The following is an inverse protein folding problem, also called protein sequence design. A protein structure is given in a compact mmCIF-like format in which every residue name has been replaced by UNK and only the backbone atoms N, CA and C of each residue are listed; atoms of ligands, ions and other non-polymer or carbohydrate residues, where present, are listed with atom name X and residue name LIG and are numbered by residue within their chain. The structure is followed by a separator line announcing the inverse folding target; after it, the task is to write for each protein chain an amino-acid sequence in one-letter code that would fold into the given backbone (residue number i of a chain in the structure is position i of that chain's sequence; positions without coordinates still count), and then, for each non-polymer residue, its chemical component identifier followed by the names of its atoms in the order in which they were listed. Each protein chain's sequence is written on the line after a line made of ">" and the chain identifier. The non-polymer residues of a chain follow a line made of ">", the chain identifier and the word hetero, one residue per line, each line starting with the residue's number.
data_IF_210243981810
#
_entry.id   IF_210243981810
#
_cell.length_a   1.000
_cell.length_b   1.000
_cell.length_c   1.000
_cell.angle_alpha   90.00
_cell.angle_beta   90.00
_cell.angle_gamma   90.00
#
_symmetry.space_group_name_H-M   'P 1'
#
loop_
_entity.id
_entity.type
_entity.pdbx_description
1 polymer ?
#
# COMPACT_ATOMS: atom_id res chain seq x y z
N UNK A 1 -76.58 -19.10 -16.60
CA UNK A 1 -76.91 -17.83 -16.82
C UNK A 1 -75.35 -16.82 -16.20
N UNK A 2 -74.06 -17.33 -16.92
CA UNK A 2 -73.09 -15.80 -17.51
C UNK A 2 -72.73 -15.30 -16.20
N UNK A 3 -71.06 -15.27 -15.85
CA UNK A 3 -70.55 -14.38 -16.05
C UNK A 3 -70.62 -13.10 -15.05
N UNK A 4 -69.13 -12.74 -14.82
CA UNK A 4 -67.33 -13.15 -15.30
C UNK A 4 -66.80 -11.84 -14.30
N UNK A 5 -65.59 -12.01 -14.06
CA UNK A 5 -64.40 -11.17 -14.03
C UNK A 5 -64.53 -10.92 -12.81
N UNK A 6 -62.73 -10.31 -12.43
CA UNK A 6 -61.49 -10.57 -12.96
C UNK A 6 -60.33 -10.67 -12.15
N UNK A 7 -59.04 -11.28 -11.94
CA UNK A 7 -57.22 -10.64 -11.77
C UNK A 7 -57.25 -10.00 -10.09
N UNK A 8 -56.09 -9.61 -9.47
CA UNK A 8 -54.74 -10.86 -9.80
C UNK A 8 -54.51 -10.86 -8.47
N UNK A 9 -53.31 -11.23 -8.09
CA UNK A 9 -52.18 -11.54 -7.35
C UNK A 9 -51.71 -12.76 -6.27
N UNK A 10 -51.44 -13.78 -7.23
CA UNK A 10 -50.60 -14.94 -6.48
C UNK A 10 -49.72 -15.38 -7.64
N UNK A 11 -48.22 -15.14 -7.05
CA UNK A 11 -47.12 -15.53 -7.60
C UNK A 11 -46.49 -15.94 -6.93
N UNK A 12 -46.64 -16.85 -6.04
CA UNK A 12 -45.33 -17.27 -5.38
C UNK A 12 -45.09 -18.68 -5.38
N UNK A 13 -43.56 -19.24 -5.82
CA UNK A 13 -43.39 -20.56 -5.53
C UNK A 13 -44.03 -21.26 -7.44
N UNK A 14 -42.74 -21.27 -8.65
CA UNK A 14 -42.78 -22.42 -9.31
C UNK A 14 -41.24 -21.49 -9.93
N UNK A 15 -40.25 -21.80 -9.55
CA UNK A 15 -38.59 -21.92 -10.19
C UNK A 15 -38.27 -22.70 -9.68
N UNK A 16 -38.09 -24.31 -8.91
CA UNK A 16 -36.84 -24.94 -8.89
C UNK A 16 -37.82 -26.36 -9.26
N UNK A 17 -37.65 -26.51 -10.76
CA UNK A 17 -38.13 -27.37 -11.51
C UNK A 17 -37.48 -27.47 -12.80
N UNK A 18 -36.34 -27.30 -13.59
CA UNK A 18 -35.89 -27.70 -15.06
C UNK A 18 -34.51 -26.87 -15.01
N UNK A 19 -34.05 -28.13 -15.76
CA UNK A 19 -32.37 -28.01 -16.22
C UNK A 19 -31.46 -28.98 -15.15
N UNK A 20 -32.07 -30.62 -14.73
CA UNK A 20 -31.05 -31.68 -15.12
C UNK A 20 -31.44 -32.17 -16.12
N UNK A 21 -30.28 -33.10 -17.01
CA UNK A 21 -30.68 -33.71 -18.53
C UNK A 21 -30.64 -32.66 -19.58
N UNK A 22 -29.80 -32.11 -20.08
CA UNK A 22 -29.40 -32.55 -21.86
C UNK A 22 -27.93 -33.04 -21.60
N UNK A 23 -28.15 -33.55 -22.85
CA UNK A 23 -26.66 -34.64 -23.01
C UNK A 23 -25.58 -33.53 -23.76
N UNK A 24 -24.72 -34.67 -23.78
CA UNK A 24 -23.17 -34.71 -24.50
C UNK A 24 -23.52 -35.17 -25.86
N UNK A 25 -23.73 -34.29 -26.91
CA UNK A 25 -23.51 -35.01 -28.22
C UNK A 25 -22.89 -33.59 -29.29
N UNK A 26 -21.52 -32.28 -28.83
CA UNK A 26 -20.92 -32.13 -29.96
C UNK A 26 -19.35 -32.08 -29.36
N UNK A 27 -18.95 -33.40 -29.69
CA UNK A 27 -17.42 -33.48 -30.11
C UNK A 27 -16.87 -34.92 -31.05
N UNK A 28 -17.51 -34.54 -32.34
CA UNK A 28 -17.11 -35.06 -33.52
C UNK A 28 -17.46 -35.10 -34.58
N UNK A 29 -16.77 -33.67 -35.13
CA UNK A 29 -17.56 -32.98 -36.63
C UNK A 29 -16.30 -32.63 -37.34
N UNK A 30 -15.08 -32.26 -36.70
CA UNK A 30 -13.86 -31.35 -37.40
C UNK A 30 -12.69 -31.70 -37.78
N UNK A 31 -12.85 -33.38 -37.36
CA UNK A 31 -11.45 -34.16 -37.92
C UNK A 31 -11.60 -35.45 -39.30
N UNK A 32 -11.01 -35.66 -40.15
CA UNK A 32 -11.49 -36.45 -41.41
C UNK A 32 -12.53 -35.97 -42.15
N UNK A 33 -12.24 -35.08 -43.63
CA UNK A 33 -11.98 -35.16 -44.98
C UNK A 33 -10.95 -34.42 -45.33
N UNK A 34 -9.86 -35.39 -46.04
CA UNK A 34 -9.74 -35.65 -47.35
C UNK A 34 -9.55 -34.57 -48.51
N UNK A 35 -8.36 -34.02 -48.38
CA UNK A 35 -6.94 -34.35 -49.01
C UNK A 35 -7.63 -34.15 -50.80
N UNK A 36 -6.61 -33.98 -51.59
CA UNK A 36 -6.84 -33.42 -53.31
C UNK A 36 -7.53 -32.27 -53.75
N UNK A 37 -6.29 -31.12 -54.07
CA UNK A 37 -6.22 -31.04 -55.10
C UNK A 37 -4.95 -29.82 -55.09
N UNK A 38 -3.75 -30.16 -55.82
CA UNK A 38 -2.67 -29.65 -56.73
C UNK A 38 -2.57 -27.88 -56.69
N UNK A 39 -1.64 -27.54 -56.29
CA UNK A 39 0.15 -27.02 -57.27
C UNK A 39 -0.38 -25.11 -57.37
N UNK A 40 0.35 -24.71 -56.55
CA UNK A 40 0.93 -23.48 -56.70
C UNK A 40 2.25 -23.17 -55.74
N UNK A 41 3.36 -23.21 -56.19
CA UNK A 41 4.82 -22.53 -55.62
C UNK A 41 4.33 -21.45 -54.34
N UNK A 42 5.33 -21.80 -53.84
CA UNK A 42 5.55 -20.92 -52.79
C UNK A 42 6.21 -19.75 -52.38
N UNK A 43 6.48 -18.56 -52.47
CA UNK A 43 6.69 -17.04 -52.57
C UNK A 43 7.76 -17.01 -51.21
N UNK A 44 8.70 -17.38 -51.02
CA UNK A 44 9.38 -17.32 -49.56
C UNK A 44 9.57 -15.71 -49.20
N UNK A 45 8.71 -15.23 -48.23
CA UNK A 45 8.74 -13.92 -47.36
C UNK A 45 10.48 -14.00 -46.50
N UNK A 46 11.23 -13.43 -46.72
CA UNK A 46 12.19 -13.34 -45.95
C UNK A 46 11.41 -12.55 -44.78
N UNK A 47 11.97 -12.86 -43.56
CA UNK A 47 11.61 -12.14 -42.59
C UNK A 47 12.61 -10.74 -42.20
N UNK A 48 11.89 -9.61 -41.60
CA UNK A 48 12.36 -8.55 -41.88
C UNK A 48 13.46 -8.65 -40.61
N UNK A 49 14.57 -7.82 -41.35
CA UNK A 49 15.85 -7.88 -40.39
C UNK A 49 15.82 -7.53 -38.73
N UNK A 50 16.53 -8.05 -38.29
CA UNK A 50 16.59 -7.94 -36.62
C UNK A 50 17.31 -6.45 -36.33
N UNK A 51 16.72 -5.63 -35.55
CA UNK A 51 17.79 -4.75 -35.18
C UNK A 51 18.39 -5.20 -34.29
N UNK A 52 19.35 -5.31 -34.08
CA UNK A 52 21.06 -5.44 -33.22
C UNK A 52 20.92 -4.45 -32.65
N UNK A 53 20.52 -3.93 -31.26
CA UNK A 53 21.41 -3.63 -30.44
C UNK A 53 22.30 -4.08 -30.31
N UNK A 54 23.85 -3.55 -30.51
CA UNK A 54 25.19 -3.11 -30.06
C UNK A 54 24.90 -2.84 -28.38
N UNK A 55 24.86 -3.77 -27.59
CA UNK A 55 24.92 -3.33 -26.30
C UNK A 55 26.74 -3.46 -25.86
N UNK A 56 26.83 -2.04 -25.93
CA UNK A 56 27.82 -1.92 -25.40
C UNK A 56 27.96 -2.33 -23.34
N UNK A 57 29.00 -2.61 -23.00
CA UNK A 57 28.66 -3.16 -22.14
C UNK A 57 28.85 -2.00 -20.69
N UNK A 58 27.98 -1.94 -19.59
CA UNK A 58 28.32 -1.58 -18.40
C UNK A 58 28.37 -0.03 -18.00
N UNK A 59 26.67 0.19 -17.62
CA UNK A 59 27.12 1.44 -16.83
C UNK A 59 26.25 1.25 -15.83
N UNK A 60 27.48 0.89 -14.68
CA UNK A 60 27.00 0.98 -13.24
C UNK A 60 26.37 2.96 -12.71
N UNK A 61 25.52 3.08 -11.90
CA UNK A 61 24.50 3.93 -11.85
C UNK A 61 26.27 4.63 -10.72
N UNK A 62 26.52 5.94 -11.14
CA UNK A 62 27.76 6.68 -9.85
C UNK A 62 26.89 7.27 -8.74
N UNK A 63 27.62 6.54 -7.45
CA UNK A 63 27.93 6.82 -6.21
C UNK A 63 28.25 8.29 -6.16
N UNK A 64 27.62 9.38 -5.97
CA UNK A 64 28.19 10.37 -5.68
C UNK A 64 28.53 10.73 -4.16
N UNK A 65 29.98 10.98 -4.13
CA UNK A 65 30.79 10.92 -3.30
C UNK A 65 30.79 12.53 -3.00
N UNK A 66 30.25 12.97 -1.73
CA UNK A 66 30.64 14.53 -1.64
C UNK A 66 31.82 14.53 -1.14
N UNK A 67 32.82 15.38 -1.76
CA UNK A 67 34.02 16.08 -1.40
C UNK A 67 33.96 16.70 -0.42
N UNK A 68 34.80 16.69 1.24
CA UNK A 68 35.03 17.81 1.80
C UNK A 68 36.14 18.30 1.71
N UNK A 69 36.07 19.89 1.35
CA UNK A 69 37.23 20.18 0.92
C UNK A 69 37.51 20.98 2.21
N UNK A 70 38.78 20.71 2.80
CA UNK A 70 39.13 21.57 3.88
C UNK A 70 39.58 22.77 3.44
N UNK A 71 39.29 24.21 3.91
CA UNK A 71 40.49 25.18 3.71
C UNK A 71 40.90 25.97 5.30
N UNK A 72 41.73 25.96 5.23
CA UNK A 72 42.56 25.87 6.48
C UNK A 72 43.46 27.61 5.81
N UNK A 73 43.36 28.61 7.03
CA UNK A 73 43.73 30.31 6.66
C UNK A 73 44.03 30.52 7.64
N UNK A 74 45.38 31.16 8.39
CA UNK A 74 46.07 31.60 9.17
C UNK A 74 45.56 32.03 10.31
N UNK A 75 45.79 32.05 11.41
CA UNK A 75 45.79 32.96 13.10
C UNK A 75 46.36 34.61 12.86
N UNK A 76 45.51 35.13 13.13
CA UNK A 76 46.15 36.75 13.75
C UNK A 76 46.01 36.94 14.88
N UNK A 77 46.51 37.31 16.11
CA UNK A 77 46.35 37.94 17.11
C UNK A 77 45.90 39.07 17.67
N UNK A 78 44.88 39.72 18.39
CA UNK A 78 45.01 40.85 19.62
C UNK A 78 43.96 40.85 20.55
N UNK A 79 44.70 40.61 22.24
CA UNK A 79 44.60 40.68 23.04
C UNK A 79 42.91 41.62 23.44
N UNK A 80 42.09 41.36 24.19
CA UNK A 80 41.95 42.35 25.27
C UNK A 80 40.69 41.12 26.33
N UNK A 81 40.68 41.81 27.38
CA UNK A 81 40.26 41.41 28.54
C UNK A 81 38.74 41.80 28.50
N UNK A 82 37.97 40.92 28.98
CA UNK A 82 36.68 40.81 30.04
C UNK A 82 36.60 39.72 30.76
N UNK A 83 36.49 39.61 32.00
CA UNK A 83 36.02 38.73 32.98
C UNK A 83 34.12 38.97 33.09
N UNK A 84 32.93 38.02 33.24
CA UNK A 84 32.08 38.18 33.81
C UNK A 84 30.98 36.74 33.62
N UNK A 85 31.09 35.82 34.70
CA UNK A 85 30.20 35.13 34.83
C UNK A 85 29.31 34.03 34.07
N UNK A 86 30.07 32.96 35.03
CA UNK A 86 29.35 31.29 34.92
C UNK A 86 27.48 31.74 35.13
N UNK A 87 26.83 31.05 33.91
CA UNK A 87 25.44 30.84 33.75
C UNK A 87 25.50 29.24 33.87
N UNK A 88 25.48 28.44 34.69
CA UNK A 88 24.61 27.31 34.54
C UNK A 88 22.98 26.95 34.19
N UNK A 89 23.68 26.75 32.58
CA UNK A 89 22.17 26.10 31.89
C UNK A 89 22.11 24.51 31.75
N UNK A 90 21.07 24.05 32.93
CA UNK A 90 20.69 22.37 32.90
C UNK A 90 19.94 22.26 31.32
N UNK A 91 20.89 21.52 31.16
CA UNK A 91 20.16 20.65 29.95
C UNK A 91 19.45 19.54 30.57
N UNK A 92 17.95 19.44 31.10
CA UNK A 92 17.46 18.74 30.96
C UNK A 92 16.02 18.66 30.38
N UNK A 93 16.12 18.15 28.90
CA UNK A 93 15.45 17.59 28.11
C UNK A 93 15.34 16.20 28.05
N UNK A 94 14.61 15.83 28.95
CA UNK A 94 13.56 14.73 29.28
C UNK A 94 12.83 13.87 28.23
N UNK A 95 13.53 13.91 27.11
CA UNK A 95 12.34 13.04 25.76
C UNK A 95 11.91 12.22 26.29
N UNK A 96 10.42 12.84 26.87
CA UNK A 96 9.34 12.10 27.23
C UNK A 96 8.54 10.84 26.03
N UNK A 97 9.04 9.42 26.19
CA UNK A 97 8.50 8.65 25.37
C UNK A 97 6.78 9.19 25.62
N UNK A 98 6.31 9.26 24.66
CA UNK A 98 4.87 9.45 24.40
C UNK A 98 4.57 8.26 24.44
N UNK A 99 3.74 7.35 25.65
CA UNK A 99 2.89 6.05 25.52
C UNK A 99 1.74 6.60 25.28
N UNK A 100 0.82 5.17 24.83
CA UNK A 100 -0.70 5.41 24.50
C UNK A 100 -1.44 5.54 25.35
N UNK A 101 -0.90 5.35 26.99
CA UNK A 101 -1.73 5.44 28.05
C UNK A 101 -1.70 6.55 27.98
N UNK A 102 -1.47 7.95 27.53
CA UNK A 102 -2.09 9.17 27.97
C UNK A 102 -2.71 10.00 26.98
N UNK A 103 -3.40 8.94 25.74
CA UNK A 103 -4.45 8.65 24.95
C UNK A 103 -5.89 8.75 25.78
N UNK A 104 -5.85 8.57 27.10
CA UNK A 104 -7.10 7.81 27.63
C UNK A 104 -8.10 9.67 27.94
N UNK A 105 -9.02 9.27 27.68
CA UNK A 105 -9.53 8.43 26.97
C UNK A 105 -9.57 8.49 25.50
N UNK A 106 -9.24 7.15 24.95
CA UNK A 106 -9.20 6.72 23.68
C UNK A 106 -10.53 7.48 22.98
N UNK A 107 -10.53 7.78 21.69
CA UNK A 107 -11.24 8.25 20.90
C UNK A 107 -11.67 7.77 19.43
N UNK A 108 -10.29 7.95 19.03
CA UNK A 108 -10.08 7.00 17.46
C UNK A 108 -8.88 6.50 17.27
N UNK A 109 -8.91 5.02 16.17
CA UNK A 109 -7.60 4.87 15.67
C UNK A 109 -8.04 4.89 14.17
N UNK A 110 -6.83 5.26 14.09
CA UNK A 110 -6.66 5.72 12.21
C UNK A 110 -5.89 4.23 11.66
N UNK A 111 -6.36 3.97 10.53
CA UNK A 111 -5.22 3.10 9.62
C UNK A 111 -5.09 3.22 8.54
N UNK A 112 -3.09 2.67 8.04
CA UNK A 112 -3.21 2.28 6.68
C UNK A 112 -3.78 1.21 6.26
N UNK A 113 -3.75 1.10 5.06
CA UNK A 113 -4.26 -0.47 4.17
C UNK A 113 -3.47 -1.13 4.00
N UNK A 114 -2.46 -1.14 3.12
CA UNK A 114 -1.37 -1.82 2.56
C UNK A 114 -0.19 -2.11 3.54
N UNK A 115 0.23 -3.30 3.65
CA UNK A 115 0.97 -3.73 4.51
C UNK A 115 0.23 -3.82 6.19
N UNK A 116 -0.86 -2.91 6.27
CA UNK A 116 -1.69 -2.27 7.94
C UNK A 116 -2.62 -3.34 7.72
N UNK A 117 -3.54 -3.37 6.76
CA UNK A 117 -4.88 -4.45 7.29
C UNK A 117 -4.73 -6.01 6.41
N UNK A 118 -4.02 -5.83 5.48
CA UNK A 118 -4.18 -6.84 4.16
C UNK A 118 -2.28 -6.75 4.08
N UNK A 119 -2.03 -8.03 3.94
CA UNK A 119 -0.50 -8.44 3.52
C UNK A 119 -0.44 -8.42 1.80
N UNK A 120 -0.58 -6.87 1.35
CA UNK A 120 -1.12 -6.84 0.05
C UNK A 120 0.45 -6.85 -0.66
N UNK A 121 1.40 -6.69 -0.30
CA UNK A 121 2.56 -6.68 -1.04
C UNK A 121 3.38 -8.25 -1.91
N UNK A 122 2.71 -9.23 -1.31
CA UNK A 122 3.33 -10.42 -2.22
C UNK A 122 2.34 -10.08 -3.74
N UNK A 123 1.38 -9.63 -3.61
CA UNK A 123 0.25 -9.24 -4.70
C UNK A 123 1.49 -8.39 -6.06
N UNK A 124 1.33 -7.22 -5.12
CA UNK A 124 2.33 -6.29 -5.79
C UNK A 124 3.12 -6.94 -6.50
N UNK A 125 4.20 -7.46 -5.72
CA UNK A 125 5.34 -8.08 -6.10
C UNK A 125 4.87 -8.70 -7.32
N UNK A 126 4.13 -10.00 -7.03
CA UNK A 126 3.98 -10.55 -8.59
C UNK A 126 3.42 -9.63 -9.56
N UNK A 127 2.27 -8.88 -9.99
CA UNK A 127 2.17 -8.14 -10.61
C UNK A 127 3.22 -7.20 -11.47
N UNK A 128 3.99 -6.40 -10.45
CA UNK A 128 4.97 -5.67 -11.05
C UNK A 128 6.28 -6.91 -11.78
N UNK A 129 6.36 -8.37 -11.13
CA UNK A 129 7.49 -9.32 -11.57
C UNK A 129 7.24 -9.79 -13.12
N UNK A 130 5.82 -10.17 -13.14
CA UNK A 130 5.10 -10.50 -14.15
C UNK A 130 5.43 -9.75 -15.74
N UNK A 131 4.65 -8.22 -14.87
CA UNK A 131 4.49 -7.28 -16.04
C UNK A 131 5.85 -6.71 -16.74
N UNK A 132 6.60 -6.42 -15.79
CA UNK A 132 8.26 -6.17 -15.89
C UNK A 132 8.45 -6.85 -17.16
N UNK A 133 8.99 -8.11 -16.55
CA UNK A 133 9.18 -9.52 -17.50
C UNK A 133 8.33 -9.46 -18.84
N UNK A 134 7.46 -9.40 -19.33
CA UNK A 134 6.35 -8.76 -20.22
C UNK A 134 6.82 -8.08 -21.12
N UNK A 135 7.36 -7.05 -20.88
CA UNK A 135 7.95 -5.75 -21.63
C UNK A 135 9.63 -5.72 -21.53
N UNK A 136 9.90 -7.33 -21.51
CA UNK A 136 11.43 -7.46 -21.48
C UNK A 136 12.21 -6.65 -20.31
N UNK A 137 11.99 -5.91 -19.59
CA UNK A 137 12.59 -5.07 -18.83
C UNK A 137 13.84 -6.14 -17.56
N UNK A 138 14.93 -5.57 -17.76
CA UNK A 138 16.11 -6.11 -17.15
C UNK A 138 16.56 -7.45 -18.27
N UNK A 139 16.47 -7.07 -19.75
CA UNK A 139 16.87 -8.28 -20.30
C UNK A 139 16.00 -9.29 -20.65
N UNK A 140 14.34 -9.02 -19.75
CA UNK A 140 13.22 -10.32 -19.96
C UNK A 140 13.87 -11.45 -18.34
N UNK A 141 14.58 -10.97 -17.40
CA UNK A 141 15.03 -11.57 -16.04
C UNK A 141 13.79 -11.19 -15.19
N UNK A 142 13.18 -11.79 -14.54
CA UNK A 142 12.35 -11.73 -13.34
C UNK A 142 13.15 -10.86 -12.43
N UNK A 143 12.17 -9.08 -11.94
CA UNK A 143 12.70 -8.84 -10.54
C UNK A 143 12.37 -9.52 -9.17
N UNK A 144 13.39 -9.46 -8.45
CA UNK A 144 13.47 -10.13 -7.14
C UNK A 144 13.03 -9.67 -5.85
N UNK A 145 12.42 -10.28 -5.61
CA UNK A 145 11.90 -9.63 -3.95
C UNK A 145 12.18 -8.66 -2.97
N UNK A 146 14.23 -8.81 -3.34
CA UNK A 146 15.04 -8.02 -2.70
C UNK A 146 14.98 -6.43 -3.99
N UNK A 147 14.60 -6.97 -5.08
CA UNK A 147 14.89 -4.98 -6.08
C UNK A 147 13.10 -4.60 -5.94
N UNK A 148 12.20 -5.91 -5.67
CA UNK A 148 10.59 -5.16 -5.37
C UNK A 148 11.01 -4.38 -4.05
N UNK A 149 11.81 -4.39 -2.76
CA UNK A 149 11.47 -3.91 -1.37
C UNK A 149 12.39 -2.46 -1.42
N UNK A 150 13.30 -2.56 -2.37
CA UNK A 150 14.31 -1.52 -2.34
C UNK A 150 13.62 -0.48 -3.20
N UNK A 151 13.21 -0.82 -4.50
CA UNK A 151 12.86 0.17 -5.77
C UNK A 151 11.89 0.14 -5.32
N UNK A 152 10.63 -0.83 -5.34
CA UNK A 152 8.70 -0.47 -5.53
C UNK A 152 8.13 -0.33 -4.31
N UNK A 153 8.38 -1.33 -3.30
CA UNK A 153 7.83 -1.26 -1.96
C UNK A 153 7.59 0.20 -1.32
N UNK A 154 6.31 0.48 -0.76
CA UNK A 154 5.91 1.69 0.15
C UNK A 154 6.27 2.95 -1.00
N UNK A 155 6.99 3.12 -2.31
CA UNK A 155 6.91 3.83 -2.64
C UNK A 155 5.64 4.53 -3.61
N UNK A 156 5.25 5.99 -3.61
CA UNK A 156 4.35 6.31 -4.82
C UNK A 156 4.54 5.86 -6.14
N UNK A 157 3.31 5.10 -6.88
CA UNK A 157 2.73 4.94 -8.47
C UNK A 157 4.31 6.17 -9.21
N UNK A 158 3.86 7.30 -9.45
CA UNK A 158 4.52 8.05 -9.95
C UNK A 158 6.07 8.49 -9.48
N UNK A 159 6.70 8.17 -8.14
CA UNK A 159 7.94 7.78 -8.41
C UNK A 159 8.61 6.68 -8.93
N UNK A 160 7.28 5.23 -8.99
CA UNK A 160 7.66 4.33 -9.08
C UNK A 160 7.97 4.00 -10.87
N UNK A 161 6.98 5.05 -11.59
CA UNK A 161 6.94 5.51 -12.96
C UNK A 161 8.09 6.16 -13.45
N UNK A 162 8.60 6.83 -12.82
CA UNK A 162 9.83 7.97 -13.22
C UNK A 162 11.36 6.92 -13.24
N UNK A 163 11.32 6.34 -11.57
CA UNK A 163 12.42 5.35 -11.92
C UNK A 163 12.37 4.07 -12.83
N UNK A 164 11.25 3.62 -12.96
CA UNK A 164 11.25 2.21 -13.96
C UNK A 164 11.41 2.51 -15.16
N UNK A 165 10.93 4.07 -15.68
CA UNK A 165 10.88 4.82 -17.15
C UNK A 165 11.31 6.11 -17.19
N UNK A 166 12.22 6.11 -16.64
CA UNK A 166 12.94 7.92 -16.42
C UNK A 166 13.16 8.49 -18.04
N UNK A 167 12.88 7.44 -19.24
CA UNK A 167 12.91 8.38 -20.55
C UNK A 167 11.97 8.52 -21.12
N UNK A 168 10.23 8.12 -20.42
CA UNK A 168 9.11 7.76 -20.73
C UNK A 168 7.96 7.89 -19.76
N UNK A 169 7.93 8.69 -18.91
CA UNK A 169 7.10 8.76 -17.99
C UNK A 169 5.61 8.84 -18.01
N UNK A 170 5.29 9.14 -19.07
CA UNK A 170 3.58 8.69 -19.71
C UNK A 170 3.87 7.48 -19.94
N UNK A 171 4.39 6.59 -20.81
CA UNK A 171 4.69 4.97 -20.64
C UNK A 171 4.57 4.51 -19.22
N UNK A 172 5.63 5.02 -18.79
CA UNK A 172 5.59 4.71 -16.66
C UNK A 172 4.28 4.55 -16.39
N UNK A 173 3.72 5.89 -16.41
CA UNK A 173 2.47 5.81 -15.69
C UNK A 173 1.26 5.37 -16.26
N UNK A 174 1.22 5.10 -17.49
CA UNK A 174 0.30 3.69 -18.32
C UNK A 174 0.49 2.41 -17.54
N UNK A 175 1.75 2.11 -17.47
CA UNK A 175 2.25 0.54 -16.50
C UNK A 175 1.93 0.62 -15.59
N UNK A 176 2.07 2.01 -14.57
CA UNK A 176 1.38 1.68 -12.87
C UNK A 176 0.01 1.45 -13.12
N UNK A 177 -0.92 2.03 -14.02
CA UNK A 177 -2.05 2.13 -13.68
C UNK A 177 -2.43 0.69 -14.45
N UNK A 178 -2.44 0.23 -15.51
CA UNK A 178 -2.08 -1.41 -15.80
C UNK A 178 -2.02 -2.45 -14.69
N UNK A 179 -0.86 -2.06 -14.00
CA UNK A 179 -0.60 -3.19 -12.68
C UNK A 179 -1.25 -2.69 -11.53
N UNK A 180 -2.00 -2.07 -11.41
CA UNK A 180 -3.33 -1.84 -10.62
C UNK A 180 -4.37 -2.02 -10.67
N UNK A 181 -4.99 -2.58 -12.01
CA UNK A 181 -5.71 -3.64 -12.65
C UNK A 181 -5.58 -4.87 -12.46
N UNK A 182 -4.37 -5.35 -12.39
CA UNK A 182 -3.88 -6.46 -12.48
C UNK A 182 -4.02 -6.64 -11.32
N UNK A 183 -3.57 -6.11 -10.33
CA UNK A 183 -3.47 -6.26 -8.65
C UNK A 183 -5.12 -6.20 -8.35
N UNK A 184 -5.86 -5.87 -8.98
CA UNK A 184 -7.32 -5.35 -8.12
C UNK A 184 -8.15 -7.04 -8.59
N UNK A 185 -7.74 -7.44 -9.75
CA UNK A 185 -8.22 -8.60 -9.94
C UNK A 185 -7.38 -10.08 -9.27
N UNK A 186 -6.19 -9.54 -8.86
CA UNK A 186 -5.87 -10.60 -8.18
C UNK A 186 -6.51 -10.59 -6.37
N UNK A 187 -6.39 -9.49 -5.91
CA UNK A 187 -6.50 -9.12 -4.37
C UNK A 187 -8.36 -9.80 -4.60
N UNK A 188 -8.90 -9.44 -5.20
CA UNK A 188 -10.42 -9.90 -5.15
C UNK A 188 -10.05 -11.17 -5.19
N UNK A 189 -9.58 -12.13 -4.79
CA UNK A 189 -9.73 -13.26 -4.57
C UNK A 189 -8.80 -14.14 -3.27
N UNK A 190 -7.07 -13.60 -3.31
CA UNK A 190 -6.12 -13.72 -2.78
C UNK A 190 -5.83 -13.29 -1.73
N UNK A 191 -6.26 -11.82 -0.82
CA UNK A 191 -6.24 -11.06 -0.40
C UNK A 191 -6.25 -11.38 0.90
N UNK A 192 -5.18 -11.18 2.01
CA UNK A 192 -5.25 -12.03 3.59
C UNK A 192 -5.11 -10.88 4.25
N UNK A 193 -5.91 -10.73 5.11
CA UNK A 193 -5.73 -10.16 6.58
C UNK A 193 -3.73 -10.17 7.34
N UNK A 194 -3.74 -8.97 7.82
CA UNK A 194 -3.06 -9.18 8.84
C UNK A 194 -3.08 -10.06 10.20
N UNK A 195 -2.48 -10.65 10.53
CA UNK A 195 -2.68 -11.49 11.70
C UNK A 195 -3.48 -11.07 12.81
N UNK A 196 -4.79 -11.37 13.68
CA UNK A 196 -5.02 -10.55 14.29
C UNK A 196 -6.24 -9.27 14.28
N UNK A 197 -5.76 -9.08 13.03
CA UNK A 197 -6.61 -7.81 12.24
C UNK A 197 -7.83 -7.81 13.07
N UNK A 198 -9.05 -9.00 13.27
CA UNK A 198 -10.55 -9.22 13.86
C UNK A 198 -10.42 -9.11 15.29
N UNK A 199 -9.31 -9.32 15.82
CA UNK A 199 -9.11 -9.21 17.16
C UNK A 199 -9.44 -8.03 17.23
N UNK A 200 -8.41 -6.80 17.06
CA UNK A 200 -8.62 -5.50 16.95
C UNK A 200 -9.94 -4.98 16.69
N UNK A 201 -10.17 -5.42 15.39
CA UNK A 201 -11.49 -4.62 15.11
C UNK A 201 -12.28 -4.95 16.15
N UNK A 202 -12.63 -6.16 16.63
CA UNK A 202 -13.45 -6.44 18.24
C UNK A 202 -13.31 -5.70 18.88
N UNK A 203 -11.87 -5.26 19.39
CA UNK A 203 -11.70 -4.38 20.68
C UNK A 203 -12.42 -2.96 20.29
N UNK A 204 -11.99 -2.47 19.27
CA UNK A 204 -12.46 -1.22 18.75
C UNK A 204 -14.06 -1.37 18.86
N UNK A 205 -14.84 -2.26 17.91
CA UNK A 205 -16.14 -2.26 18.08
C UNK A 205 -16.64 -1.94 19.91
N UNK A 206 -16.31 -3.24 20.81
CA UNK A 206 -16.90 -3.59 21.90
C UNK A 206 -16.67 -1.92 22.72
N UNK A 207 -15.88 -1.10 22.25
CA UNK A 207 -15.64 -0.23 22.92
C UNK A 207 -16.27 1.63 22.12
N UNK A 208 -16.96 1.39 21.13
CA UNK A 208 -17.36 2.31 20.75
C UNK A 208 -16.02 3.38 19.71
N UNK A 209 -14.99 3.02 19.57
CA UNK A 209 -13.89 3.99 19.40
C UNK A 209 -14.04 4.33 17.72
N UNK A 210 -14.05 5.20 17.16
CA UNK A 210 -14.36 6.02 15.96
C UNK A 210 -13.32 5.40 15.02
N UNK A 211 -13.19 5.09 13.88
CA UNK A 211 -12.31 4.92 13.07
C UNK A 211 -12.28 5.41 11.78
N UNK A 212 -10.72 5.75 11.13
CA UNK A 212 -11.10 6.28 9.55
C UNK A 212 -9.77 5.25 8.78
N UNK A 213 -9.81 4.71 7.42
CA UNK A 213 -8.71 4.21 7.29
C UNK A 213 -7.77 5.21 6.41
N UNK A 214 -6.83 5.51 6.01
CA UNK A 214 -6.00 6.58 5.23
C UNK A 214 -4.94 5.88 4.43
N UNK A 215 -4.96 5.97 3.57
CA UNK A 215 -3.50 5.58 2.23
C UNK A 215 -3.52 6.40 1.29
N UNK A 216 -2.13 6.30 1.06
CA UNK A 216 -1.44 6.83 -0.61
C UNK A 216 -1.84 5.62 -2.03
N UNK A 217 -2.68 4.73 -1.20
CA UNK A 217 -3.06 3.74 -2.71
C UNK A 217 -4.06 4.47 -3.25
N UNK A 218 -4.12 3.86 -4.91
CA UNK A 218 -5.29 4.70 -5.42
C UNK A 218 -6.60 4.03 -4.96
N UNK A 219 -7.72 5.05 -5.01
CA UNK A 219 -9.30 4.59 -4.37
C UNK A 219 -9.61 3.45 -4.54
N UNK A 220 -10.04 2.99 -5.83
CA UNK A 220 -10.35 1.97 -6.40
C UNK A 220 -9.73 0.52 -5.58
N UNK A 221 -8.23 0.73 -5.49
CA UNK A 221 -7.76 -0.73 -4.67
C UNK A 221 -7.72 -0.15 -3.28
N UNK A 222 -7.93 0.60 -2.69
CA UNK A 222 -8.41 0.41 -0.99
C UNK A 222 -9.89 0.07 -0.68
N UNK A 223 -10.74 1.06 -1.75
CA UNK A 223 -12.61 0.08 -1.28
C UNK A 223 -12.07 -1.21 -2.02
N UNK A 224 -11.54 -1.34 -2.57
CA UNK A 224 -11.38 -3.13 -2.87
C UNK A 224 -11.18 -3.96 -1.82
N UNK A 225 -9.94 -3.35 -1.25
CA UNK A 225 -9.12 -3.64 -0.03
C UNK A 225 -10.21 -4.30 1.16
N UNK A 226 -10.51 -3.20 1.19
CA UNK A 226 -11.35 -2.94 2.32
C UNK A 226 -12.85 -3.97 1.95
N UNK A 227 -13.58 -3.90 1.33
CA UNK A 227 -15.00 -4.25 0.71
C UNK A 227 -14.45 -6.34 1.08
N UNK A 228 -12.75 -6.26 0.12
CA UNK A 228 -12.59 -8.04 -0.28
C UNK A 228 -11.87 -8.75 1.96
N UNK A 229 -12.16 -7.57 2.96
CA UNK A 229 -12.09 -8.38 4.27
C UNK A 229 -13.11 -8.10 5.09
N UNK A 230 -14.05 -7.39 4.52
CA UNK A 230 -15.72 -7.33 4.93
C UNK A 230 -15.79 -6.29 6.22
N UNK A 231 -14.56 -5.59 5.86
CA UNK A 231 -15.03 -3.83 6.28
C UNK A 231 -15.15 -2.79 5.60
N UNK A 232 -16.12 -3.19 5.03
CA UNK A 232 -16.83 -1.76 4.51
C UNK A 232 -17.72 -0.85 5.33
N UNK A 233 -18.13 -1.62 6.45
CA UNK A 233 -19.00 -0.97 7.39
C UNK A 233 -18.17 -0.49 8.90
N UNK A 234 -16.74 -1.30 8.64
CA UNK A 234 -16.16 -1.14 9.68
C UNK A 234 -15.70 0.79 9.75
N UNK A 235 -14.98 0.80 9.03
CA UNK A 235 -14.50 2.61 8.58
C UNK A 235 -15.44 3.27 8.19
N UNK A 236 -15.27 4.75 9.31
CA UNK A 236 -15.89 5.67 9.18
C UNK A 236 -16.23 6.84 8.11
N UNK A 237 -15.25 7.08 7.44
CA UNK A 237 -14.32 7.37 6.26
C UNK A 237 -12.98 6.67 5.78
N UNK A 238 -12.54 6.88 4.58
CA UNK A 238 -11.94 6.21 3.66
C UNK A 238 -11.35 7.49 3.53
N UNK A 239 -9.93 7.96 3.58
CA UNK A 239 -8.82 9.18 2.92
C UNK A 239 -7.86 8.76 2.31
N UNK A 240 -8.23 9.15 0.93
CA UNK A 240 -6.86 9.30 -0.02
C UNK A 240 -6.18 10.19 -0.28
N UNK A 241 -4.79 9.70 -0.31
CA UNK A 241 -4.11 11.08 -0.13
C UNK A 241 -4.02 11.77 -1.41
N UNK A 242 -3.95 11.27 -2.52
CA UNK A 242 -3.75 11.62 -3.73
C UNK A 242 -5.39 12.96 -3.55
N UNK A 243 -6.22 12.94 -2.83
CA UNK A 243 -7.08 13.42 -2.59
C UNK A 243 -6.82 14.67 -1.60
N UNK A 244 -5.96 14.94 -1.03
CA UNK A 244 -5.46 15.83 -0.42
C UNK A 244 -5.02 16.69 -0.25
N UNK A 245 -4.31 17.91 0.29
CA UNK A 245 -3.04 18.98 -0.59
C UNK A 245 -1.96 18.48 -0.97
N UNK A 246 -1.30 17.46 0.15
CA UNK A 246 -0.22 16.61 0.46
C UNK A 246 -0.59 15.59 0.98
N UNK A 247 0.11 14.52 0.13
CA UNK A 247 0.01 13.16 0.54
C UNK A 247 1.41 12.43 1.66
N UNK A 248 0.68 11.41 2.16
CA UNK A 248 2.19 10.99 3.13
C UNK A 248 3.50 11.12 2.38
N UNK A 249 4.72 11.50 3.28
CA UNK A 249 5.15 11.55 4.64
C UNK A 249 4.15 13.21 4.85
N UNK A 250 3.06 13.86 4.47
CA UNK A 250 2.70 15.13 4.85
C UNK A 250 1.60 14.58 5.96
N UNK A 251 1.50 15.43 6.95
CA UNK A 251 0.43 15.13 7.94
C UNK A 251 -1.30 15.10 7.36
N UNK A 252 -1.29 16.03 6.30
CA UNK A 252 -2.35 16.59 5.89
C UNK A 252 -3.45 15.52 5.72
N UNK A 253 -3.53 13.93 5.27
CA UNK A 253 -4.85 12.83 5.05
C UNK A 253 -4.53 12.15 6.25
N UNK A 254 -3.86 12.42 7.83
CA UNK A 254 -4.51 12.01 8.57
C UNK A 254 -4.89 13.36 9.66
N UNK A 255 -4.77 14.57 8.98
CA UNK A 255 -5.53 16.09 9.61
C UNK A 255 -6.77 15.87 9.51
N UNK A 256 -7.43 15.91 7.84
CA UNK A 256 -8.17 15.09 7.35
C UNK A 256 -9.73 14.47 8.02
N UNK A 257 -8.68 13.16 8.11
CA UNK A 257 -9.86 12.29 8.96
C UNK A 257 -9.69 12.55 9.91
N UNK A 258 -9.42 13.00 11.23
CA UNK A 258 -9.81 13.80 12.17
C UNK A 258 -11.09 14.57 12.20
N UNK A 259 -10.64 15.50 11.08
CA UNK A 259 -11.90 16.62 10.89
C UNK A 259 -12.94 15.76 10.44
N UNK A 260 -13.18 14.73 9.58
CA UNK A 260 -13.98 13.84 8.91
C UNK A 260 -14.93 13.44 10.06
N UNK A 261 -13.88 12.01 11.02
CA UNK A 261 -14.41 11.48 12.32
C UNK A 261 -14.74 12.81 13.14
N UNK A 262 -14.52 13.83 13.34
CA UNK A 262 -14.68 14.90 14.52
C UNK A 262 -14.52 14.37 16.15
N UNK A 263 -12.45 14.08 16.12
CA UNK A 263 -12.02 14.01 16.99
C UNK A 263 -10.77 14.37 17.35
N UNK A 264 -10.42 14.66 18.53
CA UNK A 264 -8.95 15.34 18.43
C UNK A 264 -7.96 14.05 18.26
N UNK A 265 -6.43 14.90 17.58
CA UNK A 265 -5.47 14.23 17.67
C UNK A 265 -5.04 13.49 19.28
N UNK A 266 -5.45 14.08 20.43
CA UNK A 266 -4.59 14.21 21.63
C UNK A 266 -5.14 12.56 21.79
N UNK A 267 -6.69 12.19 21.52
CA UNK A 267 -7.42 10.92 21.89
C UNK A 267 -7.05 10.04 20.78
N UNK A 268 -6.57 10.07 19.92
CA UNK A 268 -6.30 9.19 18.37
C UNK A 268 -4.70 8.55 18.43
N UNK A 269 -4.81 7.56 18.15
CA UNK A 269 -3.45 7.09 17.21
C UNK A 269 -3.07 5.93 16.52
N UNK A 270 -2.15 6.12 15.16
CA UNK A 270 -2.21 5.84 13.83
C UNK A 270 -1.64 4.11 14.03
N UNK A 271 -2.22 2.83 13.63
CA UNK A 271 -1.67 1.78 12.93
C UNK A 271 -1.06 2.20 11.17
N UNK A 272 0.07 1.79 11.35
CA UNK A 272 1.30 2.01 9.31
C UNK A 272 1.67 0.82 9.57
N UNK A 273 2.40 0.75 8.36
CA UNK A 273 3.49 -0.12 8.17
C UNK A 273 4.78 0.37 7.61
N UNK A 274 4.55 1.78 7.08
CA UNK A 274 5.45 2.15 6.28
C UNK A 274 6.50 3.51 6.36
N UNK A 275 7.55 3.67 6.09
CA UNK A 275 7.97 4.98 6.72
C UNK A 275 7.49 6.38 6.80
N UNK A 276 7.10 6.25 5.25
CA UNK A 276 6.27 7.75 4.74
C UNK A 276 4.83 7.78 6.08
N UNK A 277 4.45 7.01 6.04
CA UNK A 277 2.94 6.67 6.79
C UNK A 277 3.58 6.83 8.35
N UNK A 278 4.11 6.52 8.84
CA UNK A 278 4.64 6.82 10.25
C UNK A 278 5.04 8.20 10.76
N UNK A 279 5.97 8.68 9.62
CA UNK A 279 6.79 10.15 9.22
C UNK A 279 4.89 10.71 9.19
N UNK A 280 4.19 11.06 8.64
CA UNK A 280 2.82 11.30 8.30
C UNK A 280 2.12 11.79 9.76
N UNK A 281 1.99 10.57 10.38
CA UNK A 281 0.84 9.85 11.70
C UNK A 281 2.05 11.18 13.00
N UNK A 282 3.39 11.07 12.76
CA UNK A 282 3.98 11.69 14.17
C UNK A 282 4.28 13.58 13.84
N UNK A 283 4.05 13.92 12.19
CA UNK A 283 3.82 15.22 11.83
C UNK A 283 2.57 15.42 11.94
N UNK A 284 1.21 14.64 12.10
CA UNK A 284 0.09 15.14 12.66
C UNK A 284 0.00 14.95 14.00
N UNK A 285 1.03 14.94 14.67
CA UNK A 285 1.07 14.81 16.42
C UNK A 285 0.21 13.75 17.47
N UNK A 286 0.13 12.62 16.44
CA UNK A 286 -0.38 11.49 16.95
C UNK A 286 1.06 10.50 17.35
N UNK A 287 0.29 9.56 17.92
CA UNK A 287 1.52 8.39 18.78
C UNK A 287 0.98 7.28 17.17
N UNK A 288 1.67 6.61 16.75
CA UNK A 288 2.28 5.63 16.01
C UNK A 288 2.20 3.93 16.18
N UNK A 289 1.83 3.27 15.99
CA UNK A 289 2.61 2.41 16.24
C UNK A 289 2.76 1.51 14.85
N UNK A 290 3.55 0.96 14.80
CA UNK A 290 4.53 0.45 13.25
C UNK A 290 3.83 -1.15 13.31
N UNK A 291 3.84 -1.58 11.70
CA UNK A 291 3.67 -3.01 11.95
C UNK A 291 4.53 -3.15 11.15
N UNK A 292 5.65 -3.92 11.10
CA UNK A 292 6.77 -4.78 10.99
C UNK A 292 6.48 -5.82 10.45
N UNK A 293 5.31 -5.60 8.97
CA UNK A 293 4.88 -6.92 7.92
C UNK A 293 5.82 -7.30 7.24
N UNK A 294 6.73 -6.45 6.18
CA UNK A 294 7.51 -6.21 5.42
C UNK A 294 8.37 -5.53 5.45
N UNK A 295 8.17 -4.15 5.71
CA UNK A 295 9.31 -3.05 6.03
C UNK A 295 10.41 -3.67 7.48
N UNK A 296 11.71 -3.50 6.99
CA UNK A 296 12.94 -3.55 7.74
C UNK A 296 12.54 -2.62 8.90
N UNK A 297 12.47 -3.56 10.63
CA UNK A 297 12.31 -2.79 11.93
C UNK A 297 13.06 -1.66 11.59
N UNK A 298 14.61 -1.27 11.34
CA UNK A 298 15.45 -0.26 11.85
C UNK A 298 15.13 0.95 10.84
N UNK A 299 14.43 0.40 9.84
CA UNK A 299 13.85 1.67 8.93
C UNK A 299 12.87 2.38 9.54
N UNK A 300 11.49 1.49 9.62
CA UNK A 300 10.68 2.11 10.78
C UNK A 300 10.82 3.01 11.98
N UNK A 301 11.87 2.74 12.87
CA UNK A 301 12.28 3.18 14.02
C UNK A 301 12.55 4.68 13.26
N UNK A 302 13.49 4.89 12.52
CA UNK A 302 13.81 6.44 12.24
C UNK A 302 13.03 6.81 11.99
N UNK A 303 11.73 6.95 11.64
CA UNK A 303 10.47 7.53 11.73
C UNK A 303 9.80 7.92 13.22
N UNK A 304 10.36 7.30 13.82
CA UNK A 304 9.85 7.17 15.13
C UNK A 304 8.68 7.03 15.68
N UNK A 305 7.93 5.62 15.25
CA UNK A 305 6.75 5.17 16.00
C UNK A 305 6.79 5.22 17.48
N UNK A 306 5.78 5.06 18.19
CA UNK A 306 6.11 4.71 19.30
C UNK A 306 6.17 3.37 19.83
N UNK A 307 6.00 2.07 19.13
CA UNK A 307 7.05 0.98 19.23
C UNK A 307 6.46 0.04 17.82
N UNK A 308 6.82 -1.20 17.86
CA UNK A 308 6.70 -2.06 16.46
C UNK A 308 6.15 -2.88 17.20
N UNK A 309 5.47 -3.56 16.18
CA UNK A 309 4.62 -4.85 16.69
C UNK A 309 4.92 -5.63 14.99
N UNK A 310 4.70 -7.31 15.51
CA UNK A 310 5.16 -7.97 13.95
C UNK A 310 3.93 -7.98 13.09
N UNK A 311 2.57 -8.32 14.08
CA UNK A 311 1.26 -8.21 13.75
C UNK A 311 0.50 -8.10 15.15
N UNK A 312 -0.99 -7.66 14.56
CA UNK A 312 -1.86 -7.86 15.76
C UNK A 312 -1.73 -8.47 16.64
N UNK A 313 -0.97 -9.96 16.85
CA UNK A 313 -1.30 -10.84 17.80
C UNK A 313 -0.08 -10.61 18.66
N UNK A 314 0.99 -9.84 18.18
CA UNK A 314 1.53 -9.32 19.43
C UNK A 314 1.69 -8.56 20.54
N UNK A 315 2.10 -9.42 21.35
CA UNK A 315 1.83 -9.51 23.06
C UNK A 315 2.05 -7.78 23.45
N UNK A 316 2.69 -6.76 22.89
CA UNK A 316 3.18 -5.40 23.09
C UNK A 316 2.11 -4.65 23.07
N UNK A 317 1.25 -5.13 21.75
CA UNK A 317 0.07 -4.45 21.41
C UNK A 317 -1.02 -4.17 22.79
N UNK A 318 -1.45 -5.92 23.06
CA UNK A 318 -2.17 -5.99 24.09
C UNK A 318 -1.90 -5.51 25.30
N UNK A 319 -0.61 -5.41 25.90
CA UNK A 319 -0.18 -5.01 26.88
C UNK A 319 -0.58 -3.18 27.38
N UNK A 320 -0.18 -2.93 25.76
CA UNK A 320 -0.23 -1.20 25.86
C UNK A 320 -1.93 -1.13 25.98
N UNK A 321 -2.85 -1.34 24.78
CA UNK A 321 -3.89 -1.28 25.08
C UNK A 321 -4.74 -1.85 26.45
N UNK A 322 -4.38 -2.85 27.34
CA UNK A 322 -4.87 -3.21 28.43
C UNK A 322 -4.60 -1.83 29.49
N UNK A 323 -3.29 -1.45 29.09
CA UNK A 323 -3.01 -0.30 29.94
C UNK A 323 -4.08 1.07 29.65
N UNK A 324 -4.03 1.30 28.27
CA UNK A 324 -5.31 3.04 27.99
C UNK A 324 -6.73 2.49 28.37
N UNK A 325 -7.37 1.26 29.17
CA UNK A 325 -8.25 0.65 29.32
C UNK A 325 -8.48 0.81 31.15
N UNK A 326 -7.11 0.57 31.15
CA UNK A 326 -7.18 1.16 33.16
C UNK A 326 -7.62 3.00 33.58
N UNK A 327 -7.42 3.46 32.26
CA UNK A 327 -7.39 4.84 33.00
C UNK A 327 -8.37 5.67 32.43
#
# INVERSE_FOLDING_TARGET
>A
MLCTYSSSYAYKYYFFFFMKHINITYYSMFLKKKFLFHNSIPIFLSPPPSLRFDLHPTQQVPISQKQVLAKKKPSISSTSTHQTMTASVGENSVESKTTLAELAPLQAVLFDIDGTICDSDPLHHHCFREMLQEIGFNGGVPITEEFFVDHIAGKHNDDIAESLFPDDIQRGLKFVDDKEAMFRRLASEQLKPVNGLYKVKKWIEDRGIKRAAVTNAPKANAELMISSLGLSDFFEALIVGSECEHAKPHPDPYLKALEIINVSKDHTFVFEDSVSGIKAGVAAGMPVVGIATRNPEHLLMEAKPVFLIKDYEDPKLWAALEELDKK
#
